data_IF_281440942045
#
_entry.id   IF_281440942045
#
_cell.length_a   1.000
_cell.length_b   1.000
_cell.length_c   1.000
_cell.angle_alpha   90.00
_cell.angle_beta   90.00
_cell.angle_gamma   90.00
#
_symmetry.space_group_name_H-M   'P 1'
#
loop_
_entity.id
_entity.type
_entity.pdbx_description
1 polymer ?
#
# COMPACT_ATOMS: atom_id res chain seq x y z
N UNK A 1 39.36 31.97 30.74
CA UNK A 1 39.34 32.30 29.57
C UNK A 1 38.03 32.26 28.45
N UNK A 2 37.55 33.29 28.43
CA UNK A 2 35.92 33.22 27.50
C UNK A 2 37.14 33.86 25.81
N UNK A 3 36.95 33.01 24.89
CA UNK A 3 37.04 33.22 23.40
C UNK A 3 36.19 34.53 23.04
N UNK A 4 37.28 34.89 21.94
CA UNK A 4 36.40 36.21 21.66
C UNK A 4 34.97 36.05 20.75
N UNK A 5 34.06 36.15 21.26
CA UNK A 5 32.49 36.65 20.51
C UNK A 5 32.50 36.95 18.99
N UNK A 6 33.18 36.47 17.97
CA UNK A 6 32.60 36.56 16.96
C UNK A 6 31.07 37.37 16.80
N UNK A 7 31.17 38.80 16.59
CA UNK A 7 29.30 38.73 16.05
C UNK A 7 28.95 38.89 14.54
N UNK A 8 28.54 38.41 14.32
CA UNK A 8 27.79 38.34 13.23
C UNK A 8 27.67 40.03 12.55
N UNK A 9 28.20 40.07 11.59
CA UNK A 9 28.01 41.59 10.52
C UNK A 9 25.99 41.62 10.31
N UNK A 10 25.64 42.60 10.53
CA UNK A 10 24.22 42.72 10.09
C UNK A 10 23.88 42.27 9.00
N UNK A 11 24.57 42.44 7.80
CA UNK A 11 24.31 41.87 6.40
C UNK A 11 24.49 40.35 6.63
N UNK A 12 25.09 39.85 7.41
CA UNK A 12 25.13 38.24 7.29
C UNK A 12 24.45 37.33 8.07
N UNK A 13 23.54 37.91 9.89
CA UNK A 13 22.18 38.25 10.15
C UNK A 13 21.25 37.78 8.97
N UNK A 14 21.17 39.57 8.60
CA UNK A 14 19.80 39.87 7.56
C UNK A 14 19.62 38.58 6.16
N UNK A 15 21.18 38.15 5.69
CA UNK A 15 20.81 36.91 4.79
C UNK A 15 20.54 35.55 4.76
N UNK A 16 21.07 35.44 6.40
CA UNK A 16 20.16 34.01 6.66
C UNK A 16 18.91 34.01 7.05
N UNK A 17 18.51 34.80 7.61
CA UNK A 17 16.75 35.44 8.15
C UNK A 17 15.91 35.22 6.83
N UNK A 18 16.32 36.14 5.58
CA UNK A 18 15.91 35.80 4.65
C UNK A 18 15.77 34.61 3.45
N UNK A 19 17.00 33.84 3.82
CA UNK A 19 17.06 32.55 3.31
C UNK A 19 15.65 31.71 4.55
N UNK A 20 16.35 31.58 5.31
CA UNK A 20 15.40 31.19 6.27
C UNK A 20 13.93 30.98 6.17
N UNK A 21 13.54 32.55 5.85
CA UNK A 21 12.16 32.56 5.40
C UNK A 21 11.57 32.10 4.58
N UNK A 22 12.40 32.56 3.27
CA UNK A 22 12.03 31.59 1.79
C UNK A 22 12.06 30.04 2.00
N UNK A 23 12.54 29.33 2.67
CA UNK A 23 12.69 27.83 3.23
C UNK A 23 11.08 27.71 3.91
N UNK A 24 11.27 28.50 4.77
CA UNK A 24 10.15 28.08 6.04
C UNK A 24 8.81 28.30 4.66
N UNK A 25 8.76 29.39 4.26
CA UNK A 25 7.49 29.48 3.25
C UNK A 25 7.10 28.89 2.40
N UNK A 26 8.15 28.26 2.09
CA UNK A 26 8.08 27.09 0.49
C UNK A 26 7.82 26.10 1.05
N UNK A 27 8.17 25.65 2.26
CA UNK A 27 7.47 24.37 3.33
C UNK A 27 6.01 25.00 3.18
N UNK A 28 6.13 25.65 4.16
CA UNK A 28 4.23 25.89 4.35
C UNK A 28 3.19 26.03 3.49
N UNK A 29 3.59 26.50 2.48
CA UNK A 29 2.92 26.93 0.88
C UNK A 29 2.94 25.16 0.18
N UNK A 30 3.97 24.79 0.17
CA UNK A 30 4.16 23.53 -0.02
C UNK A 30 3.17 22.81 0.34
N UNK A 31 3.08 22.72 1.66
CA UNK A 31 2.94 21.85 2.69
C UNK A 31 0.53 21.92 3.01
N UNK A 32 0.33 23.31 2.56
CA UNK A 32 -1.09 23.63 2.43
C UNK A 32 -1.77 23.82 0.97
N UNK A 33 -1.05 23.87 0.13
CA UNK A 33 -1.23 23.35 -1.33
C UNK A 33 -1.02 22.08 -2.48
N UNK A 34 0.02 21.76 -1.90
CA UNK A 34 1.17 20.78 -2.57
C UNK A 34 0.28 19.13 -2.29
N UNK A 35 -0.04 18.45 -3.78
CA UNK A 35 0.05 16.96 -3.62
C UNK A 35 1.67 16.58 -4.02
N UNK A 36 1.47 15.12 -3.68
CA UNK A 36 2.68 14.30 -3.33
C UNK A 36 4.15 14.36 -4.60
N UNK A 37 3.46 14.92 -5.42
CA UNK A 37 4.67 15.19 -6.66
C UNK A 37 6.03 16.51 -6.59
N UNK A 38 5.74 17.81 -5.12
CA UNK A 38 6.06 18.66 -5.20
C UNK A 38 7.86 17.67 -4.23
N UNK A 39 8.17 16.98 -3.63
CA UNK A 39 9.38 16.88 -3.35
C UNK A 39 10.61 17.38 -4.17
N UNK A 40 11.69 18.12 -3.56
CA UNK A 40 12.06 17.83 -2.18
C UNK A 40 11.70 19.17 -1.27
N UNK A 41 10.33 19.91 -1.77
CA UNK A 41 9.93 20.50 -0.41
C UNK A 41 8.61 20.93 -0.28
N UNK A 42 7.40 19.62 -0.48
CA UNK A 42 7.21 18.66 0.22
C UNK A 42 6.15 17.62 -0.46
N UNK A 43 5.28 16.95 -0.39
CA UNK A 43 5.50 16.15 0.78
C UNK A 43 6.45 14.75 1.18
N UNK A 44 6.64 14.27 2.02
CA UNK A 44 7.01 12.85 2.48
C UNK A 44 5.74 12.38 3.22
N UNK A 45 4.74 11.90 2.93
CA UNK A 45 3.56 11.11 3.51
C UNK A 45 3.93 9.52 4.37
N UNK A 46 4.67 9.87 5.48
CA UNK A 46 4.45 8.77 6.22
C UNK A 46 3.21 8.90 7.56
N UNK A 47 1.71 8.39 6.78
CA UNK A 47 0.59 9.04 7.46
C UNK A 47 0.69 7.75 9.01
N UNK A 48 1.10 7.69 9.74
CA UNK A 48 0.98 7.23 11.01
C UNK A 48 -0.60 7.64 11.72
N UNK A 49 -1.59 7.50 10.79
CA UNK A 49 -2.91 7.87 11.50
C UNK A 49 -3.07 7.35 12.63
N UNK A 50 -3.72 7.73 14.13
CA UNK A 50 -4.03 7.36 15.12
C UNK A 50 -5.54 6.07 14.49
N UNK A 51 -5.30 5.08 14.67
CA UNK A 51 -6.81 4.69 13.90
C UNK A 51 -7.36 4.65 15.26
N UNK A 52 -8.51 5.10 14.83
CA UNK A 52 -9.94 4.98 16.56
C UNK A 52 -9.79 3.49 16.85
N UNK A 53 -9.63 3.64 18.34
CA UNK A 53 -9.57 2.09 18.69
C UNK A 53 -10.54 1.71 19.66
N UNK A 54 -11.80 1.25 18.27
CA UNK A 54 -12.80 0.57 18.35
C UNK A 54 -12.62 -0.95 19.01
N UNK A 55 -11.83 -1.16 19.26
CA UNK A 55 -10.89 -3.40 19.94
C UNK A 55 -11.65 -3.75 18.71
N UNK A 56 -11.65 -3.35 17.33
CA UNK A 56 -11.69 -3.77 16.57
C UNK A 56 -9.90 -3.96 14.97
N UNK A 57 -9.51 -5.12 15.10
CA UNK A 57 -8.13 -5.04 14.18
C UNK A 57 -8.63 -5.73 12.82
N UNK A 58 -8.62 -4.80 11.79
CA UNK A 58 -8.92 -5.51 10.68
C UNK A 58 -7.63 -5.74 9.99
N UNK A 59 -7.62 -7.18 9.22
CA UNK A 59 -6.43 -7.36 8.00
C UNK A 59 -7.00 -8.15 6.97
N UNK A 60 -6.29 -7.46 5.93
CA UNK A 60 -6.59 -7.67 4.82
C UNK A 60 -5.72 -8.86 4.20
N UNK A 61 -6.76 -9.32 3.67
CA UNK A 61 -5.37 -10.64 3.38
C UNK A 61 -6.39 -11.39 1.94
N UNK A 62 -5.61 -12.08 1.09
CA UNK A 62 -6.42 -12.83 -0.10
C UNK A 62 -6.16 -14.31 0.05
N UNK A 63 -7.62 -14.94 -0.38
CA UNK A 63 -7.22 -16.19 -0.30
C UNK A 63 -7.84 -16.72 -1.80
N UNK A 64 -7.53 -18.07 -2.18
CA UNK A 64 -7.74 -18.62 -3.89
C UNK A 64 -8.89 -19.64 -3.28
N UNK A 65 -9.26 -20.23 -4.13
CA UNK A 65 -10.03 -22.02 -4.39
C UNK A 65 -9.17 -21.86 -5.27
N UNK A 66 -8.66 -23.38 -4.98
CA UNK A 66 -7.57 -23.96 -6.19
C UNK A 66 -8.91 -24.40 -6.93
N UNK A 67 -8.31 -25.19 -8.18
CA UNK A 67 -8.89 -26.19 -9.67
C UNK A 67 -9.26 -27.50 -8.48
N UNK A 68 -8.01 -27.93 -7.49
CA UNK A 68 -8.17 -29.03 -6.86
C UNK A 68 -9.48 -28.63 -5.83
N UNK A 69 -9.90 -27.82 -5.94
CA UNK A 69 -11.01 -27.66 -4.51
C UNK A 69 -10.17 -27.28 -3.46
N UNK A 70 -9.46 -27.05 -2.83
CA UNK A 70 -8.72 -26.04 -1.78
C UNK A 70 -9.03 -25.22 -1.54
N UNK A 71 -9.36 -24.22 -0.63
CA UNK A 71 -8.92 -22.93 -0.45
C UNK A 71 -7.51 -22.90 0.22
N UNK A 72 -6.54 -22.40 0.08
CA UNK A 72 -5.29 -21.86 0.20
C UNK A 72 -5.40 -19.78 0.80
N UNK A 73 -4.20 -19.97 0.96
CA UNK A 73 -3.97 -18.64 0.96
C UNK A 73 -3.25 -17.89 0.09
N UNK A 74 -2.74 -17.14 -0.41
CA UNK A 74 -2.74 -16.43 -1.87
C UNK A 74 -1.17 -15.67 -1.30
N UNK A 75 -0.02 -16.39 -1.31
CA UNK A 75 1.16 -15.86 -1.05
C UNK A 75 1.85 -14.34 -1.45
N UNK A 76 1.10 -13.47 0.04
CA UNK A 76 1.60 -12.31 -0.76
C UNK A 76 3.01 -11.29 -0.13
N UNK A 77 3.89 -12.11 -0.63
CA UNK A 77 5.17 -11.81 -0.39
C UNK A 77 6.05 -11.86 -1.58
N UNK A 78 7.01 -10.66 -1.66
CA UNK A 78 7.98 -10.47 -2.95
C UNK A 78 8.84 -11.66 -3.47
N UNK A 79 9.24 -12.56 -2.57
CA UNK A 79 9.82 -13.82 -2.92
C UNK A 79 9.33 -14.64 -3.17
N UNK A 80 7.38 -14.68 -3.28
CA UNK A 80 6.96 -16.01 -4.01
C UNK A 80 6.13 -15.44 -5.07
N UNK A 81 5.50 -13.88 -5.29
CA UNK A 81 4.37 -13.70 -6.55
C UNK A 81 5.07 -12.63 -6.89
N UNK A 82 5.80 -11.79 -6.23
CA UNK A 82 6.71 -10.20 -6.53
C UNK A 82 5.62 -9.27 -6.18
N UNK A 83 4.75 -9.48 -5.12
CA UNK A 83 3.59 -8.56 -4.62
C UNK A 83 3.93 -9.22 -3.05
N UNK A 84 3.90 -7.49 -2.64
CA UNK A 84 3.84 -7.37 -0.98
C UNK A 84 2.36 -6.88 -0.32
N UNK A 85 2.31 -7.45 0.46
CA UNK A 85 0.84 -7.39 1.33
C UNK A 85 0.61 -5.69 1.56
N UNK A 86 1.61 -4.85 1.86
CA UNK A 86 1.19 -3.19 1.35
C UNK A 86 0.82 -2.67 0.07
N UNK A 87 1.01 -3.39 -0.71
CA UNK A 87 0.68 -2.76 -2.13
C UNK A 87 -0.69 -3.32 -2.05
N UNK A 88 -1.26 -3.93 -1.84
CA UNK A 88 -2.30 -4.84 -2.11
C UNK A 88 -3.16 -4.48 -1.05
N UNK A 89 -2.73 -3.68 0.14
CA UNK A 89 -3.50 -3.01 0.98
C UNK A 89 -4.07 -1.68 0.22
N UNK A 90 -2.62 -0.96 -0.09
CA UNK A 90 -3.03 0.00 -0.93
C UNK A 90 -4.14 0.41 -1.95
N UNK A 91 -3.80 -0.94 -3.10
CA UNK A 91 -4.85 -1.18 -3.88
C UNK A 91 -5.93 -1.32 -3.34
N UNK A 92 -6.41 -1.83 -2.31
CA UNK A 92 -7.88 -2.62 -2.06
C UNK A 92 -9.13 -1.83 -2.67
N UNK A 93 -8.79 -0.41 -2.34
CA UNK A 93 -10.30 0.44 -2.80
C UNK A 93 -10.48 0.37 -4.45
N UNK A 94 -9.82 0.06 -5.08
CA UNK A 94 -9.42 -0.20 -6.59
C UNK A 94 -9.66 -1.94 -7.18
N UNK A 95 -9.16 -2.53 -6.09
CA UNK A 95 -9.78 -3.56 -6.35
C UNK A 95 -10.87 -4.02 -6.28
N UNK A 96 -11.46 -3.63 -5.10
CA UNK A 96 -12.57 -3.73 -5.11
C UNK A 96 -14.09 -3.04 -5.60
N UNK A 97 -13.58 -1.50 -6.57
CA UNK A 97 -14.20 -1.11 -7.50
C UNK A 97 -13.81 -2.06 -8.35
N UNK A 98 -12.90 -2.82 -8.87
CA UNK A 98 -12.48 -3.87 -10.56
C UNK A 98 -12.11 -4.72 -9.53
N UNK A 99 -12.78 -5.50 -9.76
CA UNK A 99 -12.59 -7.50 -9.14
C UNK A 99 -11.38 -8.38 -9.96
N UNK A 100 -12.07 -7.50 -11.21
CA UNK A 100 -10.88 -7.84 -12.64
C UNK A 100 -9.10 -8.15 -12.11
N UNK A 101 -8.78 -6.94 -11.71
CA UNK A 101 -7.62 -7.00 -11.48
C UNK A 101 -7.13 -7.99 -10.55
N UNK A 102 -7.92 -8.95 -9.93
CA UNK A 102 -7.74 -10.04 -8.89
C UNK A 102 -7.38 -11.14 -10.46
N UNK A 103 -7.64 -11.04 -11.26
CA UNK A 103 -6.97 -12.15 -12.62
C UNK A 103 -5.71 -11.78 -12.86
N UNK A 104 -5.20 -10.57 -12.32
CA UNK A 104 -3.57 -10.58 -12.58
C UNK A 104 -2.73 -11.47 -11.26
N UNK A 105 -2.80 -11.62 -10.40
CA UNK A 105 -2.51 -12.23 -9.28
C UNK A 105 -2.74 -13.54 -9.90
N UNK A 106 -3.28 -14.54 -10.70
CA UNK A 106 -3.60 -15.55 -11.23
C UNK A 106 -2.58 -15.78 -12.21
N UNK A 107 -2.46 -14.56 -13.20
CA UNK A 107 -1.36 -14.65 -14.00
C UNK A 107 -0.02 -14.83 -13.63
N UNK A 108 0.21 -13.60 -12.43
CA UNK A 108 1.85 -13.91 -12.34
C UNK A 108 1.98 -15.29 -10.84
N UNK A 109 1.02 -15.80 -9.77
CA UNK A 109 1.15 -17.29 -9.41
C UNK A 109 1.55 -18.44 -10.62
N UNK A 110 0.50 -18.47 -11.52
CA UNK A 110 0.96 -19.27 -12.57
C UNK A 110 2.60 -18.69 -12.79
N UNK A 111 3.04 -18.20 -13.66
CA UNK A 111 4.05 -17.77 -13.76
C UNK A 111 5.48 -17.97 -12.71
N UNK A 112 5.39 -17.53 -11.32
CA UNK A 112 5.86 -17.84 -10.97
C UNK A 112 6.42 -18.97 -9.81
N UNK A 113 4.87 -19.79 -9.68
CA UNK A 113 4.53 -20.64 -9.28
C UNK A 113 3.73 -21.87 -9.92
N UNK A 114 4.48 -22.26 -11.18
CA UNK A 114 3.80 -23.14 -11.94
C UNK A 114 3.42 -24.80 -11.67
N UNK A 115 4.44 -24.89 -10.47
CA UNK A 115 4.47 -26.48 -9.74
C UNK A 115 3.23 -26.44 -9.04
N UNK A 116 2.15 -25.34 -8.37
CA UNK A 116 1.34 -25.07 -7.34
C UNK A 116 0.05 -25.12 -8.20
N UNK A 117 -0.87 -25.80 -7.78
CA UNK A 117 -2.29 -25.75 -8.36
C UNK A 117 -3.00 -24.29 -8.68
N UNK A 118 -3.30 -24.20 -9.82
CA UNK A 118 -3.90 -22.87 -10.61
C UNK A 118 -4.97 -22.61 -9.40
N UNK A 119 -5.30 -21.13 -9.68
CA UNK A 119 -6.39 -20.59 -8.80
C UNK A 119 -7.55 -20.60 -10.08
N UNK A 120 -8.72 -21.19 -9.09
CA UNK A 120 -10.21 -21.05 -9.84
C UNK A 120 -10.81 -19.68 -9.06
N UNK A 121 -10.83 -19.04 -8.32
CA UNK A 121 -11.30 -17.71 -7.49
C UNK A 121 -10.32 -17.57 -6.42
N UNK A 122 -10.77 -16.24 -7.02
CA UNK A 122 -9.64 -15.33 -5.97
C UNK A 122 -10.84 -14.37 -5.09
N UNK A 123 -10.24 -14.88 -3.56
CA UNK A 123 -11.14 -13.60 -2.92
C UNK A 123 -10.21 -12.33 -2.39
N UNK A 124 -10.54 -11.49 -2.18
CA UNK A 124 -9.68 -10.44 -1.26
C UNK A 124 -10.83 -10.31 -0.24
N UNK A 125 -10.40 -10.42 1.12
CA UNK A 125 -10.96 -10.79 2.42
C UNK A 125 -10.49 -9.57 3.73
N UNK A 126 -10.95 -9.35 4.44
CA UNK A 126 -10.89 -8.60 5.52
C UNK A 126 -11.23 -9.29 7.01
N UNK A 127 -10.06 -9.80 7.56
CA UNK A 127 -10.48 -10.70 9.04
C UNK A 127 -10.89 -9.40 10.10
N UNK A 128 -11.95 -9.19 10.79
CA UNK A 128 -12.03 -7.94 11.99
C UNK A 128 -12.10 -9.21 13.27
N UNK A 129 -11.05 -9.03 13.80
CA UNK A 129 -10.60 -9.68 15.18
C UNK A 129 -11.02 -8.79 16.00
N UNK A 130 -11.86 -8.85 17.22
CA UNK A 130 -12.21 -7.84 18.33
C UNK A 130 -11.03 -8.07 19.51
N UNK A 131 -10.34 -7.06 19.67
CA UNK A 131 -9.78 -7.27 20.79
C UNK A 131 -10.51 -7.43 22.41
N UNK A 132 -9.66 -8.04 23.22
CA UNK A 132 -10.51 -8.86 24.51
C UNK A 132 -11.27 -10.20 24.38
N UNK A 133 -11.76 -10.80 23.21
CA UNK A 133 -12.25 -12.04 23.06
C UNK A 133 -11.63 -12.93 21.83
N UNK A 134 -11.46 -11.80 21.17
CA UNK A 134 -10.30 -12.80 20.16
C UNK A 134 -11.15 -13.35 18.89
N UNK A 135 -12.83 -12.62 18.90
CA UNK A 135 -13.32 -13.34 17.82
C UNK A 135 -12.94 -12.66 16.56
N UNK A 136 -12.99 -13.28 15.58
CA UNK A 136 -12.43 -13.08 13.90
C UNK A 136 -13.77 -13.17 13.55
N UNK A 137 -14.37 -12.63 12.68
CA UNK A 137 -14.78 -12.22 11.86
C UNK A 137 -14.29 -12.21 10.52
N UNK A 138 -14.79 -13.09 9.16
CA UNK A 138 -13.87 -12.67 8.19
C UNK A 138 -14.83 -12.20 7.22
N UNK A 139 -14.92 -10.78 6.29
CA UNK A 139 -15.29 -10.40 5.56
C UNK A 139 -14.90 -10.13 3.73
N UNK A 140 -15.94 -11.10 2.67
CA UNK A 140 -14.85 -11.23 1.58
C UNK A 140 -15.36 -9.94 1.09
N UNK A 141 -14.84 -8.93 0.64
CA UNK A 141 -14.73 -7.36 -0.03
C UNK A 141 -15.09 -7.45 -1.82
N UNK A 142 -14.19 -8.33 -2.12
CA UNK A 142 -14.08 -8.81 -3.81
C UNK A 142 -14.19 -10.43 -4.06
N UNK A 143 -14.35 -11.15 -4.98
CA UNK A 143 -14.30 -11.94 -5.62
C UNK A 143 -14.28 -12.29 -7.27
N UNK A 144 -13.68 -13.13 -7.42
CA UNK A 144 -13.02 -12.71 -8.95
C UNK A 144 -13.43 -14.67 -9.29
N UNK A 145 -13.41 -14.57 -10.52
CA UNK A 145 -13.47 -16.00 -11.26
C UNK A 145 -12.34 -16.22 -12.25
N UNK A 146 -11.07 -16.68 -11.95
CA UNK A 146 -10.23 -16.74 -12.89
C UNK A 146 -10.83 -17.06 -14.26
N UNK A 147 -10.08 -16.89 -15.16
CA UNK A 147 -10.64 -16.67 -16.73
C UNK A 147 -9.06 -17.50 -16.82
N UNK A 148 -9.82 -18.74 -17.34
CA UNK A 148 -8.88 -19.61 -17.91
C UNK A 148 -8.08 -20.06 -17.00
N UNK A 149 -8.29 -20.95 -15.67
CA UNK A 149 -7.52 -20.87 -15.05
C UNK A 149 -5.82 -21.70 -14.80
N UNK A 150 -6.11 -22.98 -16.15
CA UNK A 150 -4.96 -23.40 -16.59
C UNK A 150 -3.63 -22.26 -16.93
N UNK A 151 -4.40 -21.30 -18.21
CA UNK A 151 -3.48 -20.64 -18.70
C UNK A 151 -4.25 -18.95 -18.39
N UNK A 152 -4.20 -18.58 -17.08
CA UNK A 152 -4.57 -17.14 -17.25
C UNK A 152 -4.07 -16.09 -17.79
N UNK A 153 -4.52 -15.56 -18.93
CA UNK A 153 -4.19 -14.04 -19.33
C UNK A 153 -4.75 -12.66 -18.30
N UNK A 154 -4.05 -11.87 -18.81
CA UNK A 154 -4.23 -10.78 -18.10
C UNK A 154 -5.02 -10.02 -18.14
N UNK A 155 -5.85 -9.05 -17.25
CA UNK A 155 -6.93 -8.81 -17.02
C UNK A 155 -7.35 -7.19 -18.32
N UNK A 156 -6.55 -7.03 -19.22
CA UNK A 156 -6.44 -5.86 -19.93
C UNK A 156 -6.02 -4.78 -19.50
N UNK A 157 -6.50 -4.30 -18.00
CA UNK A 157 -6.60 -3.05 -17.28
C UNK A 157 -4.99 -2.48 -16.85
N UNK A 158 -4.74 -1.13 -17.34
CA UNK A 158 -3.70 -0.59 -17.18
C UNK A 158 -3.44 -0.73 -15.49
N UNK A 159 -2.35 -1.86 -14.87
CA UNK A 159 -1.92 -1.35 -13.79
C UNK A 159 -2.06 -2.97 -12.84
N UNK A 160 -2.98 -4.24 -13.71
CA UNK A 160 -2.81 -5.15 -13.53
C UNK A 160 -0.74 -5.49 -13.86
N UNK A 161 -0.61 -6.12 -12.59
CA UNK A 161 0.95 -6.55 -12.28
C UNK A 161 1.22 -6.97 -13.35
N UNK A 162 2.90 -7.04 -13.77
CA UNK A 162 3.75 -7.05 -14.87
C UNK A 162 3.83 -8.76 -15.10
#
# INVERSE_FOLDING_TARGET
>A
MRGPTRSLGPYAALWRLAVAAAVVTTVCLGTWVGNDDWWPFAPMSQYAFSVQNNGIINSLTMDALTVDGEVVRVPLSKEKIGIERAEIEGQAPRIIAHPELLQDIAVLHSRLLPHEPAYQVIYLRNTSTQIGTGAATIHTLATWQVRDPLRPQPSGIPGGAP
#
